data_IF_954131545418
#
_entry.id   IF_954131545418
#
_cell.length_a   1.000
_cell.length_b   1.000
_cell.length_c   1.000
_cell.angle_alpha   90.00
_cell.angle_beta   90.00
_cell.angle_gamma   90.00
#
_symmetry.space_group_name_H-M   'P 1'
#
loop_
_entity.id
_entity.type
_entity.pdbx_description
1 polymer ?
#
# COMPACT_ATOMS: atom_id res chain seq x y z
N UNK A 1 55.96 33.15 -9.72
CA UNK A 1 54.79 32.82 -9.02
C UNK A 1 54.48 31.42 -9.89
N UNK A 2 54.45 30.99 -10.80
CA UNK A 2 54.15 29.54 -11.09
C UNK A 2 54.64 28.29 -9.99
N UNK A 3 55.52 28.46 -9.65
CA UNK A 3 56.09 27.55 -8.19
C UNK A 3 55.12 27.36 -7.34
N UNK A 4 54.80 28.56 -6.97
CA UNK A 4 53.99 28.29 -5.60
C UNK A 4 52.51 27.58 -6.49
N UNK A 5 51.84 27.88 -6.95
CA UNK A 5 50.55 27.27 -7.73
C UNK A 5 51.11 25.87 -7.92
N UNK A 6 51.91 25.61 -8.77
CA UNK A 6 51.78 23.65 -8.56
C UNK A 6 51.99 23.16 -6.86
N UNK A 7 52.74 23.57 -6.14
CA UNK A 7 52.89 23.62 -4.52
C UNK A 7 51.26 22.97 -4.03
N UNK A 8 50.65 24.30 -4.21
CA UNK A 8 49.22 24.64 -4.54
C UNK A 8 48.24 23.43 -4.18
N UNK A 9 48.63 23.11 -5.70
CA UNK A 9 47.65 21.93 -6.21
C UNK A 9 48.10 20.87 -5.70
N UNK A 10 49.23 20.56 -5.77
CA UNK A 10 49.66 19.38 -5.08
C UNK A 10 49.32 18.92 -3.66
N UNK A 11 49.21 19.86 -2.86
CA UNK A 11 48.54 20.00 -1.28
C UNK A 11 47.38 19.67 -1.41
N UNK A 12 46.59 20.77 -2.27
CA UNK A 12 45.11 20.33 -2.33
C UNK A 12 44.51 19.24 -2.84
N UNK A 13 45.37 18.38 -3.90
CA UNK A 13 45.28 17.37 -4.49
C UNK A 13 45.46 15.93 -3.13
N UNK A 14 46.70 16.22 -2.75
CA UNK A 14 46.89 15.16 -1.22
C UNK A 14 46.18 15.41 -0.45
N UNK A 15 45.21 16.51 -0.20
CA UNK A 15 44.56 16.86 0.98
C UNK A 15 43.07 15.76 0.80
N UNK A 16 42.56 16.50 -0.77
CA UNK A 16 41.60 15.52 -1.11
C UNK A 16 41.34 14.57 -1.02
N UNK A 17 42.92 13.56 -1.62
CA UNK A 17 43.37 12.25 -1.68
C UNK A 17 43.20 11.66 -0.12
N UNK A 18 43.88 12.38 0.68
CA UNK A 18 43.66 12.15 2.78
C UNK A 18 42.24 12.13 2.86
N UNK A 19 41.12 13.06 2.77
CA UNK A 19 39.70 12.89 2.77
C UNK A 19 38.89 11.67 2.61
N UNK A 20 39.24 11.37 1.33
CA UNK A 20 39.16 10.18 0.38
C UNK A 20 39.68 8.99 0.89
N UNK A 21 40.76 8.70 1.22
CA UNK A 21 40.68 7.78 2.35
C UNK A 21 40.05 7.51 3.63
N UNK A 22 40.00 8.84 4.22
CA UNK A 22 39.34 9.05 5.52
C UNK A 22 37.82 8.43 5.51
N UNK A 23 37.20 8.64 4.00
CA UNK A 23 36.01 8.60 3.64
C UNK A 23 36.01 6.99 3.50
N UNK A 24 36.78 6.23 2.65
CA UNK A 24 36.82 5.10 2.95
C UNK A 24 37.29 4.41 4.17
N UNK A 25 37.80 4.35 5.05
CA UNK A 25 38.12 4.05 6.09
C UNK A 25 37.09 4.11 7.27
N UNK A 26 35.76 4.41 6.63
CA UNK A 26 34.67 4.00 7.33
C UNK A 26 34.21 2.68 6.93
N UNK A 27 35.06 1.55 7.87
CA UNK A 27 34.36 -0.21 7.81
C UNK A 27 32.68 0.39 7.38
N UNK A 28 32.68 -0.21 5.85
CA UNK A 28 31.19 -0.20 5.61
C UNK A 28 30.32 -0.44 7.00
N UNK A 29 29.65 0.15 7.23
CA UNK A 29 28.24 -0.33 8.19
C UNK A 29 27.63 -1.29 7.43
N UNK A 30 27.83 -2.24 7.93
CA UNK A 30 27.21 -3.82 6.78
C UNK A 30 25.62 -3.28 6.69
N UNK A 31 25.38 -3.06 6.00
CA UNK A 31 24.00 -2.42 5.54
C UNK A 31 23.03 -3.46 5.98
N UNK A 32 22.19 -3.42 6.67
CA UNK A 32 20.97 -4.03 7.29
C UNK A 32 19.93 -5.11 5.88
N UNK A 33 20.63 -6.55 5.53
CA UNK A 33 19.91 -7.24 4.95
C UNK A 33 19.11 -7.98 5.54
N UNK A 34 17.09 -7.65 5.05
CA UNK A 34 16.49 -8.79 5.70
C UNK A 34 16.83 -10.24 5.66
N UNK A 35 16.12 -10.80 6.26
CA UNK A 35 16.01 -12.23 6.15
C UNK A 35 15.09 -12.69 5.09
N UNK A 36 15.27 -13.83 3.82
CA UNK A 36 13.94 -14.39 3.62
C UNK A 36 12.72 -14.93 4.31
N UNK A 37 11.37 -14.44 3.80
CA UNK A 37 10.47 -14.60 5.01
C UNK A 37 9.28 -14.67 4.32
N UNK A 38 8.31 -15.72 4.73
CA UNK A 38 6.83 -15.90 4.71
C UNK A 38 5.76 -15.40 5.28
N UNK A 39 4.80 -15.40 5.49
CA UNK A 39 4.04 -15.12 6.47
C UNK A 39 3.96 -14.33 7.36
N UNK A 40 4.61 -12.84 7.26
CA UNK A 40 5.35 -11.91 7.36
C UNK A 40 3.46 -11.01 7.43
N UNK A 41 3.92 -9.91 8.16
CA UNK A 41 3.00 -8.63 7.72
C UNK A 41 3.95 -7.71 7.36
N UNK A 42 3.23 -6.47 6.57
CA UNK A 42 3.98 -5.66 5.35
C UNK A 42 2.35 -4.45 5.35
N UNK A 43 2.93 -2.88 5.91
CA UNK A 43 1.97 -2.54 5.96
C UNK A 43 2.68 -0.89 5.60
N UNK A 44 1.91 0.17 4.60
CA UNK A 44 2.54 1.52 4.34
C UNK A 44 1.59 2.45 5.30
N UNK A 45 2.67 3.38 5.93
CA UNK A 45 2.42 4.15 6.73
C UNK A 45 3.36 5.36 6.46
N UNK A 46 2.77 6.57 6.19
CA UNK A 46 3.44 7.31 5.53
C UNK A 46 4.05 7.30 4.02
N UNK A 47 5.48 7.40 4.02
CA UNK A 47 6.71 7.47 3.50
C UNK A 47 7.79 5.77 3.89
N UNK A 48 6.92 5.06 4.42
CA UNK A 48 7.59 3.77 5.17
C UNK A 48 7.17 2.44 5.07
N UNK A 49 7.33 1.01 4.10
CA UNK A 49 6.86 0.72 4.19
C UNK A 49 7.27 -0.46 5.05
N UNK A 50 6.59 -0.17 6.40
CA UNK A 50 6.88 -1.72 7.33
C UNK A 50 7.02 -2.93 7.20
N UNK A 51 7.84 -4.02 7.61
CA UNK A 51 7.97 -4.94 7.48
C UNK A 51 8.25 -5.81 9.00
N UNK A 52 7.41 -6.81 9.47
CA UNK A 52 7.69 -7.68 10.57
C UNK A 52 7.17 -9.21 10.65
N UNK A 53 8.01 -9.75 11.82
CA UNK A 53 6.89 -10.91 11.50
C UNK A 53 7.69 -11.55 10.20
N UNK A 54 7.41 -13.37 10.55
CA UNK A 54 7.10 -14.29 9.60
C UNK A 54 8.06 -15.17 9.90
N UNK A 55 8.87 -16.16 8.86
CA UNK A 55 9.75 -17.14 9.17
C UNK A 55 10.48 -17.54 7.53
N UNK A 56 11.50 -17.50 8.30
CA UNK A 56 12.84 -17.97 7.07
C UNK A 56 12.88 -19.64 7.42
N UNK A 57 12.76 -20.23 5.95
CA UNK A 57 12.97 -21.66 5.69
C UNK A 57 14.15 -21.65 6.07
N UNK A 58 15.51 -21.15 5.82
CA UNK A 58 17.04 -21.34 5.67
C UNK A 58 17.51 -21.64 6.81
N UNK A 59 17.02 -20.44 7.63
CA UNK A 59 17.76 -20.11 9.33
C UNK A 59 17.11 -20.91 9.91
N UNK A 60 16.32 -21.78 9.79
CA UNK A 60 15.75 -22.60 10.98
C UNK A 60 14.65 -21.83 12.03
N UNK A 61 13.96 -20.86 11.20
CA UNK A 61 12.62 -20.67 11.26
C UNK A 61 12.30 -19.16 12.34
N UNK A 62 13.31 -18.74 13.15
CA UNK A 62 13.26 -17.91 14.37
C UNK A 62 13.75 -16.41 13.75
N UNK A 63 14.53 -16.71 12.94
CA UNK A 63 15.64 -15.53 13.04
C UNK A 63 14.61 -14.28 12.09
N UNK A 64 13.68 -14.48 10.94
CA UNK A 64 12.78 -14.31 10.01
C UNK A 64 11.62 -13.16 10.96
N UNK A 65 11.28 -14.15 12.41
CA UNK A 65 10.04 -13.37 13.20
C UNK A 65 10.24 -12.48 14.07
N UNK A 66 11.65 -12.46 14.41
CA UNK A 66 12.27 -11.21 15.43
C UNK A 66 12.51 -9.42 14.43
N UNK A 67 13.15 -9.62 13.47
CA UNK A 67 13.12 -8.79 12.67
C UNK A 67 12.14 -7.80 12.45
N UNK A 68 12.02 -6.20 12.73
CA UNK A 68 11.21 -5.60 12.38
C UNK A 68 12.29 -4.51 11.53
N UNK A 69 12.11 -4.30 10.36
CA UNK A 69 12.29 -2.73 9.48
C UNK A 69 11.08 -2.23 9.03
N UNK A 70 12.02 -1.21 7.82
CA UNK A 70 11.24 -0.77 6.82
C UNK A 70 12.36 -0.77 5.84
N UNK A 71 11.08 0.17 4.33
CA UNK A 71 11.61 0.31 3.22
C UNK A 71 11.25 2.09 3.42
N UNK A 72 12.42 2.70 3.05
CA UNK A 72 11.54 4.10 2.91
C UNK A 72 11.28 4.18 1.33
N UNK A 73 9.81 4.65 1.36
CA UNK A 73 9.58 4.42 0.22
C UNK A 73 8.73 6.26 -0.61
N UNK A 74 9.65 7.29 -0.12
CA UNK A 74 9.51 8.62 -0.45
C UNK A 74 9.67 9.08 -1.42
N UNK A 75 10.67 8.34 -2.39
CA UNK A 75 11.23 8.49 -3.72
C UNK A 75 11.01 7.16 -4.46
N UNK A 76 11.39 7.36 -5.57
CA UNK A 76 10.87 6.12 -6.62
C UNK A 76 12.28 5.01 -6.26
N UNK A 77 11.93 4.13 -5.99
CA UNK A 77 13.18 3.36 -5.71
C UNK A 77 13.37 2.48 -6.62
N UNK A 78 14.73 1.84 -7.35
CA UNK A 78 14.41 0.48 -8.47
C UNK A 78 14.75 -0.46 -7.52
N UNK A 79 14.37 -1.54 -7.74
CA UNK A 79 14.83 -2.80 -7.04
C UNK A 79 16.28 -3.50 -7.59
N UNK A 80 16.54 -2.49 -9.11
CA UNK A 80 18.19 -3.18 -9.78
C UNK A 80 18.76 -2.85 -8.99
N UNK A 81 18.75 -1.68 -7.91
CA UNK A 81 19.83 -1.10 -7.16
C UNK A 81 19.44 -1.70 -5.47
N UNK A 82 20.47 -1.99 -4.58
CA UNK A 82 20.45 -2.33 -3.60
C UNK A 82 19.26 -1.56 -2.69
N UNK A 83 18.41 -2.15 -2.43
CA UNK A 83 17.43 -1.34 -1.18
C UNK A 83 17.95 -0.97 -0.04
N UNK A 84 18.08 0.16 0.80
CA UNK A 84 18.49 0.74 1.97
C UNK A 84 17.11 0.48 2.61
N UNK A 85 16.99 -0.90 3.58
CA UNK A 85 16.50 -1.10 4.49
C UNK A 85 16.83 -0.39 5.91
N UNK A 86 16.24 -0.15 6.73
CA UNK A 86 16.07 0.51 8.03
C UNK A 86 15.64 -0.37 9.48
N UNK A 87 17.18 -0.44 9.99
CA UNK A 87 16.32 -1.60 11.09
C UNK A 87 16.01 -1.31 12.22
N UNK A 88 14.94 -1.35 12.82
CA UNK A 88 14.13 -1.35 13.84
C UNK A 88 14.13 -2.85 15.08
N UNK A 89 14.80 -3.79 14.68
CA UNK A 89 14.71 -4.83 15.31
C UNK A 89 14.89 -4.95 17.06
N UNK A 90 15.96 -3.78 17.32
CA UNK A 90 15.82 -3.74 18.56
C UNK A 90 15.19 -2.85 19.13
N UNK A 91 14.23 -2.28 18.51
CA UNK A 91 13.06 -1.69 19.16
C UNK A 91 11.84 -2.51 19.32
N UNK A 92 12.01 -4.03 19.11
CA UNK A 92 10.91 -4.94 18.43
C UNK A 92 10.48 -5.58 19.90
N UNK A 93 9.33 -5.41 20.41
CA UNK A 93 8.67 -6.27 21.57
C UNK A 93 7.97 -7.23 20.80
N UNK A 94 7.83 -7.72 19.75
CA UNK A 94 6.71 -8.30 19.25
C UNK A 94 7.36 -9.93 19.45
N UNK A 95 7.10 -10.94 19.86
CA UNK A 95 7.82 -12.00 19.92
C UNK A 95 7.56 -13.38 18.60
N UNK A 96 8.60 -13.56 18.05
CA UNK A 96 8.43 -14.38 16.80
C UNK A 96 7.52 -15.01 16.24
N UNK A 97 6.52 -14.40 15.51
CA UNK A 97 5.47 -15.65 15.01
C UNK A 97 4.98 -15.13 13.76
N UNK A 98 4.13 -16.15 13.09
CA UNK A 98 3.98 -16.19 11.61
C UNK A 98 2.56 -16.22 11.33
N UNK A 99 2.25 -15.84 10.37
CA UNK A 99 0.31 -15.73 9.69
C UNK A 99 -0.13 -14.54 10.89
N UNK A 100 0.31 -13.70 10.80
CA UNK A 100 0.12 -11.71 11.65
C UNK A 100 -0.46 -11.44 9.98
N UNK A 101 -1.02 -9.99 10.45
CA UNK A 101 -1.34 -9.20 9.69
C UNK A 101 -1.56 -7.67 10.10
N UNK A 102 -0.89 -7.09 9.02
CA UNK A 102 -1.00 -5.96 9.96
C UNK A 102 -1.59 -4.60 8.96
N UNK A 103 -2.40 -3.43 9.80
CA UNK A 103 -2.74 -2.38 8.94
C UNK A 103 -2.56 -1.14 9.23
N UNK A 104 -2.53 0.03 8.73
CA UNK A 104 -2.32 1.30 9.25
C UNK A 104 -3.71 1.75 10.39
N UNK A 105 -3.41 2.46 11.36
CA UNK A 105 -4.88 2.89 12.27
C UNK A 105 -4.57 3.82 13.04
N UNK A 106 -4.96 3.75 14.07
CA UNK A 106 -5.27 5.35 15.07
C UNK A 106 -5.68 6.32 14.65
N UNK A 107 -5.82 7.74 15.39
CA UNK A 107 -6.54 8.92 15.00
C UNK A 107 -6.14 9.21 13.79
N UNK A 108 -4.72 9.59 13.73
CA UNK A 108 -3.91 9.89 12.53
C UNK A 108 -3.15 9.49 11.28
N UNK A 109 -3.94 7.61 11.65
CA UNK A 109 -3.55 6.98 10.76
C UNK A 109 -1.87 6.56 10.59
N UNK A 110 -1.44 6.98 12.41
CA UNK A 110 0.31 6.87 11.78
C UNK A 110 0.68 5.43 12.66
N UNK A 111 -0.09 4.64 13.64
CA UNK A 111 -0.24 3.55 14.18
C UNK A 111 -0.12 2.43 13.27
N UNK A 112 1.01 1.45 13.36
CA UNK A 112 1.21 0.27 13.17
C UNK A 112 0.14 -0.52 13.84
N UNK A 113 -0.95 -1.54 13.61
CA UNK A 113 -1.87 -2.53 14.08
C UNK A 113 -1.03 -3.63 13.58
N UNK A 114 -0.91 -4.21 14.45
CA UNK A 114 -0.45 -5.81 14.03
C UNK A 114 -1.60 -6.71 14.85
N UNK A 115 -1.64 -7.61 14.36
CA UNK A 115 -3.15 -8.44 15.05
C UNK A 115 -2.57 -9.81 14.51
N UNK A 116 -2.97 -11.05 15.67
CA UNK A 116 -3.06 -12.59 15.59
C UNK A 116 -1.12 -12.78 15.37
N UNK A 117 -1.40 -14.20 14.65
CA UNK A 117 -0.57 -14.88 14.78
C UNK A 117 0.17 -15.89 15.63
N UNK A 118 0.87 -17.05 15.30
CA UNK A 118 1.31 -17.73 16.00
C UNK A 118 2.70 -17.87 16.50
N UNK A 119 2.85 -18.16 17.74
CA UNK A 119 4.47 -17.76 18.38
C UNK A 119 4.99 -18.94 18.03
N UNK A 120 6.47 -18.97 17.24
CA UNK A 120 7.47 -19.61 17.09
C UNK A 120 8.22 -20.35 18.09
N UNK A 121 8.17 -19.47 19.22
CA UNK A 121 8.89 -19.81 20.41
C UNK A 121 7.79 -20.60 21.71
N UNK A 122 8.46 -21.06 22.51
CA UNK A 122 7.54 -21.98 23.66
C UNK A 122 7.15 -20.54 24.51
N UNK A 123 7.63 -19.04 24.59
CA UNK A 123 6.96 -18.04 25.35
C UNK A 123 5.60 -17.50 24.70
N UNK A 124 4.62 -17.74 25.00
CA UNK A 124 3.15 -17.67 24.99
C UNK A 124 3.21 -15.99 24.76
N UNK A 125 2.89 -15.17 23.99
CA UNK A 125 2.18 -13.95 23.88
C UNK A 125 0.82 -14.11 24.42
N UNK A 126 0.39 -13.51 25.16
CA UNK A 126 -1.36 -13.12 25.31
C UNK A 126 -2.05 -12.12 24.27
N UNK A 127 -1.01 -11.76 24.12
CA UNK A 127 -1.40 -10.33 23.21
C UNK A 127 -1.85 -10.56 22.06
N UNK A 128 -3.16 -10.53 22.28
CA UNK A 128 -3.99 -10.18 20.22
C UNK A 128 -3.52 -8.88 19.08
N UNK A 129 -3.15 -7.96 19.85
CA UNK A 129 -3.37 -6.47 19.36
C UNK A 129 -1.58 -6.24 19.67
N UNK A 130 -0.54 -5.39 18.85
CA UNK A 130 0.94 -4.92 19.12
C UNK A 130 0.30 -3.53 18.14
N UNK A 131 0.73 -2.40 19.08
CA UNK A 131 0.12 -1.30 18.12
C UNK A 131 2.01 -0.55 18.38
N UNK A 132 2.22 -0.05 17.38
CA UNK A 132 3.36 1.03 17.15
C UNK A 132 3.35 2.11 16.74
N UNK A 133 3.90 3.31 17.21
CA UNK A 133 3.90 4.68 17.12
C UNK A 133 4.72 4.80 15.80
N UNK A 134 4.51 5.29 15.07
CA UNK A 134 5.70 5.52 14.24
C UNK A 134 6.15 6.94 14.37
N UNK A 135 5.36 7.88 15.06
CA UNK A 135 5.92 9.19 15.56
C UNK A 135 7.02 9.09 16.50
N UNK A 136 6.50 8.57 17.36
CA UNK A 136 6.97 8.24 18.95
C UNK A 136 8.12 7.12 19.01
N UNK A 137 8.29 6.17 17.64
CA UNK A 137 9.11 5.03 17.79
C UNK A 137 9.38 3.86 18.28
N UNK A 138 7.92 3.81 19.23
CA UNK A 138 7.79 3.16 20.53
C UNK A 138 6.46 1.92 20.25
N UNK A 139 6.30 0.99 20.33
CA UNK A 139 5.52 -0.14 21.03
C UNK A 139 4.51 -0.29 21.95
N UNK A 140 3.25 -0.52 21.82
CA UNK A 140 2.87 -0.93 23.45
C UNK A 140 1.60 -1.52 22.87
N UNK A 141 0.87 -2.49 23.72
CA UNK A 141 -0.26 -3.48 23.97
C UNK A 141 -1.08 -2.78 23.99
N UNK A 142 -1.64 -1.87 23.38
CA UNK A 142 -3.37 -1.45 23.88
C UNK A 142 -4.40 -2.35 25.05
N UNK A 143 -5.17 -1.73 26.14
CA UNK A 143 -5.85 -2.09 26.50
C UNK A 143 -7.10 -2.01 25.52
N UNK A 144 -7.79 -3.03 24.85
CA UNK A 144 -8.87 -3.23 24.37
C UNK A 144 -10.39 -4.12 25.24
N UNK A 145 -11.17 -2.93 24.91
CA UNK A 145 -12.72 -3.10 25.42
C UNK A 145 -13.57 -3.96 24.54
N UNK A 146 -14.65 -4.57 25.11
CA UNK A 146 -15.51 -5.20 24.51
C UNK A 146 -15.51 -6.51 24.60
N UNK A 147 -15.66 -7.86 23.66
CA UNK A 147 -15.47 -9.22 23.96
C UNK A 147 -14.12 -9.70 23.74
N UNK A 148 -14.01 -10.65 24.41
CA UNK A 148 -12.80 -10.90 24.34
C UNK A 148 -12.68 -12.51 23.33
N UNK A 149 -11.60 -12.01 22.34
CA UNK A 149 -11.55 -12.75 21.42
C UNK A 149 -10.08 -13.50 21.38
N UNK A 150 -10.18 -15.15 20.74
CA UNK A 150 -9.61 -15.77 20.94
C UNK A 150 -8.33 -15.61 19.64
N UNK A 151 -7.00 -15.47 19.99
CA UNK A 151 -6.10 -15.63 19.26
C UNK A 151 -6.03 -15.98 17.59
N UNK A 152 -5.94 -15.41 16.66
CA UNK A 152 -5.77 -16.24 15.48
C UNK A 152 -5.02 -15.96 14.49
N UNK A 153 -5.06 -17.25 12.87
CA UNK A 153 -3.63 -16.62 12.14
C UNK A 153 -4.05 -16.62 10.83
N UNK A 154 -3.09 -16.09 9.67
CA UNK A 154 -3.33 -16.15 8.36
C UNK A 154 -4.69 -16.06 7.81
N UNK A 155 -5.17 -14.81 8.71
CA UNK A 155 -6.10 -14.07 7.84
C UNK A 155 -5.53 -12.60 7.43
N UNK A 156 -6.53 -12.03 6.25
CA UNK A 156 -5.39 -10.85 5.61
C UNK A 156 -7.04 -9.42 6.59
N UNK A 157 -6.35 -8.68 7.55
CA UNK A 157 -6.68 -7.82 8.18
C UNK A 157 -7.11 -6.75 6.81
N UNK A 158 -8.38 -5.88 6.97
CA UNK A 158 -8.43 -4.65 5.99
C UNK A 158 -8.96 -3.45 6.62
N UNK A 159 -8.99 -2.23 6.77
CA UNK A 159 -9.38 -1.18 7.00
C UNK A 159 -9.83 -0.02 6.00
N UNK A 160 -10.79 0.26 7.10
CA UNK A 160 -11.81 1.33 6.17
C UNK A 160 -11.24 2.61 6.58
N UNK A 161 -11.58 3.66 6.66
CA UNK A 161 -11.32 4.83 5.88
C UNK A 161 -11.81 6.15 7.17
N UNK A 162 -12.25 5.21 8.21
CA UNK A 162 -12.83 5.21 9.85
C UNK A 162 -11.86 4.61 10.68
N UNK A 163 -10.71 3.80 10.39
CA UNK A 163 -9.87 3.44 10.93
C UNK A 163 -10.67 2.04 11.79
N UNK A 164 -11.44 1.62 11.70
CA UNK A 164 -12.23 0.22 11.98
C UNK A 164 -11.42 -1.03 10.99
N UNK A 165 -10.69 -1.79 11.20
CA UNK A 165 -10.41 -2.94 11.17
C UNK A 165 -11.25 -4.32 11.20
N UNK A 166 -11.05 -4.69 9.93
CA UNK A 166 -12.29 -5.80 9.58
C UNK A 166 -11.21 -7.27 9.45
N UNK A 167 -11.65 -8.38 10.24
CA UNK A 167 -10.75 -9.29 10.26
C UNK A 167 -11.50 -10.71 10.73
N UNK A 168 -11.89 -11.36 8.70
CA UNK A 168 -12.62 -11.90 8.90
C UNK A 168 -11.35 -13.68 9.11
N UNK A 169 -12.56 -14.84 9.46
CA UNK A 169 -12.00 -16.10 9.16
C UNK A 169 -11.05 -16.56 9.96
N UNK A 170 -9.76 -16.96 9.15
CA UNK A 170 -8.42 -17.67 10.04
C UNK A 170 -8.65 -18.76 10.62
N UNK A 171 -7.20 -19.22 11.33
CA UNK A 171 -7.33 -20.19 12.35
C UNK A 171 -7.19 -20.10 13.88
N UNK A 172 -8.15 -20.41 14.47
CA UNK A 172 -8.23 -20.03 16.03
C UNK A 172 -6.98 -20.89 16.38
N UNK A 173 -5.82 -20.85 17.32
CA UNK A 173 -4.36 -21.54 17.91
C UNK A 173 -4.92 -22.35 19.07
N UNK A 174 -5.81 -21.74 19.71
CA UNK A 174 -5.93 -22.69 21.09
C UNK A 174 -7.04 -23.97 21.01
N UNK A 175 -7.46 -24.09 19.63
CA UNK A 175 -8.54 -24.99 18.50
C UNK A 175 -7.87 -25.72 18.18
N UNK A 176 -7.16 -25.01 17.28
CA UNK A 176 -6.69 -25.39 15.89
C UNK A 176 -7.80 -25.35 14.57
N UNK A 177 -8.88 -25.12 14.89
CA UNK A 177 -10.12 -24.74 13.54
C UNK A 177 -10.21 -23.55 13.15
N UNK A 178 -10.58 -23.80 11.78
CA UNK A 178 -11.17 -23.13 10.99
C UNK A 178 -12.34 -22.05 11.36
N UNK A 179 -12.50 -20.80 11.79
CA UNK A 179 -13.46 -20.10 11.60
C UNK A 179 -14.06 -19.13 10.25
N UNK A 180 -15.12 -18.97 10.11
CA UNK A 180 -15.87 -18.12 9.99
C UNK A 180 -16.86 -16.44 9.99
N UNK A 181 -16.44 -16.15 11.16
CA UNK A 181 -17.22 -15.09 11.95
C UNK A 181 -16.14 -13.74 11.43
N UNK A 182 -16.68 -12.63 11.09
CA UNK A 182 -16.16 -11.47 11.27
C UNK A 182 -16.11 -10.76 12.42
N UNK A 183 -14.29 -10.56 12.97
CA UNK A 183 -14.66 -9.44 14.28
C UNK A 183 -13.53 -8.13 13.91
N UNK A 184 -14.42 -7.54 14.27
CA UNK A 184 -14.05 -5.98 14.18
C UNK A 184 -12.83 -4.90 15.33
N UNK A 185 -12.06 -4.40 14.87
CA UNK A 185 -11.26 -3.06 15.71
C UNK A 185 -11.74 -2.30 15.65
N UNK A 186 -12.39 -1.09 16.22
CA UNK A 186 -11.67 0.05 16.63
C UNK A 186 -10.55 0.82 17.07
N UNK A 187 -9.63 0.81 16.01
CA UNK A 187 -8.27 1.06 16.20
C UNK A 187 -7.87 2.71 16.99
N UNK A 188 -9.20 3.83 17.11
CA UNK A 188 -8.69 4.82 17.46
C UNK A 188 -9.43 4.20 19.53
N UNK A 189 -10.55 3.98 19.39
CA UNK A 189 -10.83 3.72 21.10
C UNK A 189 -10.22 2.62 21.34
N UNK A 190 -9.64 1.34 20.52
CA UNK A 190 -9.41 0.12 20.90
C UNK A 190 -10.37 -0.59 21.53
N UNK A 191 -11.39 -1.22 20.72
CA UNK A 191 -12.80 -1.72 20.95
C UNK A 191 -13.25 -2.63 20.04
N UNK A 192 -13.07 -3.73 20.70
CA UNK A 192 -13.54 -5.34 19.95
C UNK A 192 -15.31 -5.05 18.83
N UNK A 193 -15.64 -4.97 18.35
CA UNK A 193 -16.92 -5.61 18.11
C UNK A 193 -17.08 -7.15 17.11
N UNK A 194 -18.15 -7.34 16.61
CA UNK A 194 -18.81 -7.84 15.65
C UNK A 194 -19.02 -7.90 14.59
N UNK A 195 -18.79 -8.20 13.35
CA UNK A 195 -19.65 -8.44 11.95
C UNK A 195 -20.48 -9.47 11.70
N UNK A 196 -21.99 -9.39 10.90
CA UNK A 196 -22.68 -10.28 10.43
C UNK A 196 -21.86 -11.54 10.05
N UNK A 197 -22.06 -12.70 10.46
CA UNK A 197 -22.13 -14.17 9.66
C UNK A 197 -23.29 -14.64 9.14
N UNK A 198 -24.26 -13.63 9.43
CA UNK A 198 -25.27 -14.40 8.20
C UNK A 198 -24.50 -14.10 6.57
N UNK A 199 -24.98 -15.24 5.83
CA UNK A 199 -24.20 -15.38 4.45
C UNK A 199 -22.82 -15.14 3.93
N UNK A 200 -22.25 -15.15 5.31
CA UNK A 200 -20.72 -15.60 5.54
C UNK A 200 -20.17 -16.55 4.45
N UNK A 201 -18.77 -16.57 3.90
CA UNK A 201 -18.29 -17.22 2.79
C UNK A 201 -17.99 -18.33 4.08
N UNK A 202 -17.39 -19.71 3.71
CA UNK A 202 -17.08 -20.78 4.20
C UNK A 202 -15.65 -20.21 4.95
N UNK A 203 -15.27 -21.08 6.19
CA UNK A 203 -13.86 -20.88 7.01
C UNK A 203 -13.15 -21.05 5.89
N UNK A 204 -12.00 -19.86 6.05
CA UNK A 204 -11.19 -19.50 4.97
C UNK A 204 -9.94 -19.12 6.09
N UNK A 205 -8.62 -18.81 5.07
CA UNK A 205 -6.84 -18.61 5.52
C UNK A 205 -6.24 -18.30 4.76
N UNK A 206 -5.07 -17.52 4.24
CA UNK A 206 -4.61 -16.50 2.90
C UNK A 206 -5.04 -16.83 2.20
N UNK A 207 -6.80 -16.36 2.21
CA UNK A 207 -7.60 -15.41 0.83
C UNK A 207 -6.64 -13.92 0.81
N UNK A 208 -6.63 -13.57 -0.34
CA UNK A 208 -6.47 -11.83 -0.73
C UNK A 208 -8.23 -10.95 -0.56
N UNK A 209 -8.17 -9.92 0.54
CA UNK A 209 -8.91 -9.09 0.71
C UNK A 209 -8.38 -7.89 0.19
N UNK A 210 -9.39 -6.49 -0.07
CA UNK A 210 -8.89 -5.27 -0.09
C UNK A 210 -10.07 -4.71 -0.11
N UNK A 211 -10.06 -3.56 0.67
CA UNK A 211 -11.32 -2.22 0.73
C UNK A 211 -11.62 -1.90 -0.72
N UNK A 212 -12.95 -1.45 -1.32
CA UNK A 212 -13.10 -1.17 -2.39
C UNK A 212 -13.66 0.10 -2.52
N UNK A 213 -14.06 1.07 -3.26
CA UNK A 213 -13.95 2.78 -2.86
C UNK A 213 -15.56 2.88 -2.64
N UNK A 214 -16.17 2.04 -2.60
CA UNK A 214 -17.82 2.16 -2.16
C UNK A 214 -17.60 1.81 -0.73
N UNK A 215 -16.74 1.52 0.05
CA UNK A 215 -16.21 0.64 1.46
C UNK A 215 -16.51 -0.50 1.27
N UNK A 216 -17.24 -1.48 0.46
CA UNK A 216 -17.23 -2.95 0.57
C UNK A 216 -15.62 -3.71 0.86
N UNK A 217 -15.90 -4.63 1.54
CA UNK A 217 -14.63 -5.38 1.02
C UNK A 217 -14.37 -6.80 0.36
N UNK A 218 -14.11 -6.59 -0.58
CA UNK A 218 -13.92 -8.24 -1.21
C UNK A 218 -13.02 -8.92 -0.88
N UNK A 219 -13.50 -10.61 -1.15
CA UNK A 219 -12.70 -12.06 -0.30
C UNK A 219 -12.26 -12.98 -1.47
N UNK A 220 -11.51 -13.45 -1.81
CA UNK A 220 -10.73 -13.69 -3.02
C UNK A 220 -10.44 -15.44 -2.53
N UNK A 221 -10.53 -16.20 -2.98
CA UNK A 221 -9.50 -17.55 -2.65
C UNK A 221 -9.51 -18.01 -1.19
N UNK A 222 -8.37 -18.74 -1.07
CA UNK A 222 -7.71 -19.14 -0.19
C UNK A 222 -7.86 -20.80 0.34
N UNK A 223 -7.46 -21.13 1.61
CA UNK A 223 -7.45 -22.61 1.86
C UNK A 223 -8.44 -22.58 2.62
N UNK A 224 -9.58 -23.81 2.91
CA UNK A 224 -9.98 -24.47 3.79
C UNK A 224 -9.26 -25.34 4.89
N UNK A 225 -10.01 -26.27 5.36
CA UNK A 225 -9.70 -27.14 6.69
C UNK A 225 -9.13 -28.48 6.42
N UNK A 226 -9.54 -28.58 5.07
CA UNK A 226 -9.46 -29.50 4.09
C UNK A 226 -7.66 -29.50 3.51
N UNK A 227 -6.96 -28.62 4.11
CA UNK A 227 -5.98 -28.15 2.92
C UNK A 227 -6.17 -28.16 1.55
N UNK A 228 -7.82 -27.64 1.33
CA UNK A 228 -7.94 -27.72 -0.24
C UNK A 228 -7.59 -25.86 -0.73
N UNK A 229 -7.29 -25.63 -1.38
CA UNK A 229 -7.53 -24.16 -2.54
C UNK A 229 -8.73 -23.95 -2.68
N UNK A 230 -9.41 -22.89 -2.69
CA UNK A 230 -10.59 -22.56 -2.77
C UNK A 230 -11.12 -21.80 -4.01
N UNK A 231 -12.11 -22.16 -4.62
CA UNK A 231 -12.10 -21.85 -6.16
C UNK A 231 -12.23 -19.99 -6.37
N UNK A 232 -12.52 -19.59 -7.35
CA UNK A 232 -12.51 -17.61 -8.21
C UNK A 232 -13.39 -17.85 -8.64
N UNK A 233 -14.12 -18.74 -9.09
CA UNK A 233 -15.05 -18.90 -9.86
C UNK A 233 -16.79 -17.65 -8.92
N UNK A 234 -16.05 -17.62 -7.62
CA UNK A 234 -16.96 -16.41 -6.71
C UNK A 234 -16.21 -15.90 -6.13
N UNK A 235 -16.81 -14.53 -5.48
CA UNK A 235 -16.05 -13.82 -4.68
C UNK A 235 -17.40 -13.33 -4.07
N UNK A 236 -16.79 -12.91 -2.77
CA UNK A 236 -17.46 -12.49 -1.63
C UNK A 236 -17.11 -11.40 -1.15
N UNK A 237 -18.71 -10.64 -0.98
CA UNK A 237 -18.63 -8.93 -0.52
C UNK A 237 -19.02 -8.89 0.79
N UNK A 238 -18.01 -7.80 1.65
CA UNK A 238 -19.12 -7.97 2.82
C UNK A 238 -18.91 -6.37 2.93
N UNK A 239 -20.65 -6.06 3.05
CA UNK A 239 -20.79 -4.18 3.18
C UNK A 239 -20.74 -3.94 4.38
N UNK A 240 -19.38 -3.07 4.33
CA UNK A 240 -19.03 -2.55 6.07
C UNK A 240 -20.28 -1.67 6.25
N UNK A 241 -21.04 -0.75 5.70
CA UNK A 241 -22.02 -0.22 5.66
C UNK A 241 -23.19 -0.98 6.68
N UNK A 242 -24.17 -1.70 5.89
CA UNK A 242 -24.99 -2.62 6.27
C UNK A 242 -25.29 -3.63 6.68
N UNK A 243 -23.26 -4.20 6.88
CA UNK A 243 -23.34 -5.11 8.02
C UNK A 243 -23.68 -6.78 7.33
N UNK A 244 -23.64 -7.07 6.30
CA UNK A 244 -23.72 -7.79 5.44
C UNK A 244 -22.67 -8.47 4.65
N UNK A 245 -23.05 -9.73 4.13
CA UNK A 245 -22.42 -10.55 3.04
C UNK A 245 -23.44 -10.74 1.66
N UNK A 246 -22.65 -11.10 1.02
CA UNK A 246 -22.77 -11.36 -0.91
C UNK A 246 -22.33 -11.77 -1.22
N UNK A 247 -22.72 -12.46 -2.05
CA UNK A 247 -21.70 -13.42 -2.92
C UNK A 247 -22.02 -13.30 -4.21
N UNK A 248 -20.90 -13.25 -5.46
CA UNK A 248 -21.13 -12.65 -6.99
C UNK A 248 -20.08 -13.57 -7.25
N UNK A 249 -20.49 -13.96 -8.78
CA UNK A 249 -20.29 -15.24 -9.41
C UNK A 249 -19.31 -14.66 -10.46
N UNK A 250 -18.49 -14.62 -10.94
CA UNK A 250 -17.10 -14.02 -11.98
C UNK A 250 -17.09 -14.85 -13.00
N UNK A 251 -16.78 -14.95 -13.79
CA UNK A 251 -16.59 -14.46 -15.28
C UNK A 251 -15.30 -14.41 -16.13
N UNK A 252 -15.31 -14.73 -17.49
CA UNK A 252 -14.15 -14.36 -17.79
C UNK A 252 -13.07 -15.65 -18.08
N UNK A 253 -12.06 -15.11 -18.31
CA UNK A 253 -10.72 -16.11 -17.79
C UNK A 253 -10.39 -16.60 -16.05
N UNK A 254 -11.08 -17.27 -15.57
CA UNK A 254 -11.26 -17.48 -14.14
C UNK A 254 -9.87 -17.54 -13.62
N UNK A 255 -9.36 -17.79 -12.57
CA UNK A 255 -8.35 -17.96 -12.50
C UNK A 255 -8.32 -19.81 -11.29
N UNK A 256 -7.27 -20.60 -11.51
CA UNK A 256 -7.06 -21.81 -11.23
C UNK A 256 -7.34 -21.61 -9.29
N UNK A 257 -8.26 -22.28 -8.40
CA UNK A 257 -8.10 -22.56 -7.02
C UNK A 257 -6.70 -22.04 -6.84
N UNK A 258 -6.96 -21.32 -5.98
CA UNK A 258 -5.43 -20.98 -4.74
C UNK A 258 -5.86 -20.32 -3.36
N UNK A 259 -4.77 -20.60 -2.68
CA UNK A 259 -3.82 -19.75 -1.48
C UNK A 259 -2.92 -19.07 -1.62
N UNK A 260 -2.76 -18.26 -0.16
CA UNK A 260 -1.53 -17.58 -0.45
C UNK A 260 -1.29 -16.28 -1.29
N UNK A 261 -2.45 -15.91 -1.97
CA UNK A 261 -2.30 -15.09 -2.94
C UNK A 261 -2.52 -13.75 -2.36
N UNK A 262 -2.73 -12.33 -2.82
CA UNK A 262 -2.80 -11.37 -2.43
C UNK A 262 -3.68 -10.57 -3.59
N UNK A 263 -4.04 -9.84 -3.31
CA UNK A 263 -5.23 -9.09 -3.73
C UNK A 263 -5.15 -7.70 -3.37
N UNK A 264 -5.10 -6.53 -4.41
CA UNK A 264 -5.21 -4.85 -4.26
C UNK A 264 -5.75 -4.29 -4.96
N UNK A 265 -6.51 -3.24 -4.71
CA UNK A 265 -7.02 -2.57 -5.69
C UNK A 265 -6.40 -1.67 -6.43
N UNK A 266 -6.54 -1.73 -7.73
CA UNK A 266 -5.79 -0.89 -8.83
C UNK A 266 -6.04 0.76 -8.67
N UNK A 267 -5.51 1.25 -9.25
CA UNK A 267 -5.38 2.93 -9.41
C UNK A 267 -6.29 3.52 -9.92
N UNK A 268 -6.74 2.90 -10.87
CA UNK A 268 -8.64 2.96 -11.50
C UNK A 268 -9.68 2.72 -10.50
N UNK A 269 -9.83 2.26 -9.61
CA UNK A 269 -10.47 1.64 -8.51
C UNK A 269 -11.48 1.08 -8.93
N UNK A 270 -11.61 0.57 -10.22
CA UNK A 270 -12.13 -0.52 -11.05
C UNK A 270 -11.84 -2.38 -10.55
N UNK A 271 -10.59 -1.89 -10.98
CA UNK A 271 -9.57 -3.51 -10.91
C UNK A 271 -8.94 -3.83 -9.22
N UNK A 272 -9.56 -5.14 -9.79
CA UNK A 272 -8.84 -5.74 -8.36
C UNK A 272 -7.53 -6.26 -8.64
N UNK A 273 -6.31 -6.61 -8.50
CA UNK A 273 -5.11 -6.99 -8.81
C UNK A 273 -4.65 -8.22 -8.08
N UNK A 274 -4.97 -9.21 -8.61
CA UNK A 274 -4.47 -11.01 -7.96
C UNK A 274 -2.94 -11.25 -8.32
N UNK A 275 -2.12 -11.40 -7.41
CA UNK A 275 -0.86 -11.84 -7.77
C UNK A 275 -0.93 -13.38 -6.75
N UNK A 276 0.25 -14.11 -7.06
CA UNK A 276 0.35 -15.36 -6.85
C UNK A 276 -0.11 -16.84 -6.32
N UNK A 277 0.16 -17.06 -5.34
CA UNK A 277 -0.82 -17.89 -4.49
C UNK A 277 -0.23 -19.40 -5.14
N UNK A 278 -0.75 -20.67 -4.12
CA UNK A 278 -0.50 -21.94 -4.73
C UNK A 278 -2.03 -22.59 -4.63
N UNK A 279 -1.63 -23.57 -5.37
CA UNK A 279 -2.53 -24.32 -5.80
C UNK A 279 -3.07 -25.36 -5.52
N UNK A 280 -4.06 -26.49 -5.58
CA UNK A 280 -4.19 -27.41 -4.68
C UNK A 280 -3.08 -28.65 -4.90
N UNK A 281 -3.11 -28.98 -3.60
CA UNK A 281 -2.36 -29.99 -3.45
C UNK A 281 -0.36 -29.27 -3.71
N UNK A 282 -0.51 -28.41 -3.30
CA UNK A 282 0.65 -27.78 -3.00
C UNK A 282 1.46 -27.06 -4.64
N UNK A 283 0.38 -27.35 -5.30
CA UNK A 283 1.17 -27.39 -7.25
C UNK A 283 1.25 -25.56 -7.16
N UNK A 284 2.92 -25.42 -7.51
CA UNK A 284 3.65 -24.16 -7.99
C UNK A 284 2.73 -23.38 -9.27
N UNK A 285 1.93 -22.91 -9.04
CA UNK A 285 1.12 -21.79 -10.42
C UNK A 285 2.27 -21.31 -11.43
N UNK A 286 2.16 -21.31 -12.40
CA UNK A 286 2.87 -21.25 -13.80
C UNK A 286 3.02 -19.70 -13.71
N UNK A 287 4.05 -19.07 -13.72
CA UNK A 287 4.34 -17.64 -13.77
C UNK A 287 3.24 -16.75 -14.76
N UNK A 288 3.11 -17.49 -15.90
CA UNK A 288 1.69 -16.81 -16.66
C UNK A 288 0.40 -17.06 -16.39
N UNK A 289 0.05 -18.08 -15.43
CA UNK A 289 -0.92 -17.54 -14.47
C UNK A 289 -0.98 -16.91 -13.11
N UNK A 290 -0.05 -15.94 -12.96
CA UNK A 290 0.50 -15.62 -11.20
C UNK A 290 -0.80 -14.65 -11.34
N UNK A 291 -0.60 -13.52 -12.71
CA UNK A 291 -1.28 -12.75 -12.56
C UNK A 291 -2.84 -12.32 -13.33
N UNK A 292 -3.42 -11.70 -12.29
CA UNK A 292 -5.14 -11.40 -13.10
C UNK A 292 -5.48 -10.24 -12.39
N UNK A 293 -6.34 -9.27 -12.92
CA UNK A 293 -7.51 -8.76 -12.52
C UNK A 293 -8.90 -9.31 -12.98
N UNK A 294 -9.51 -8.91 -11.85
CA UNK A 294 -11.31 -8.77 -11.30
C UNK A 294 -11.59 -7.46 -11.76
N UNK A 295 -12.58 -6.96 -13.20
CA UNK A 295 -13.24 -5.79 -12.76
C UNK A 295 -14.63 -5.70 -11.44
N UNK A 296 -14.51 -5.13 -10.45
CA UNK A 296 -15.50 -5.01 -9.55
C UNK A 296 -16.89 -4.64 -10.16
N UNK A 297 -16.85 -4.09 -11.30
CA UNK A 297 -18.36 -3.56 -11.78
C UNK A 297 -18.84 -5.09 -12.69
N UNK A 298 -18.24 -6.15 -13.34
CA UNK A 298 -18.39 -6.78 -14.56
C UNK A 298 -18.25 -8.16 -13.25
N UNK A 299 -17.35 -8.01 -12.60
CA UNK A 299 -16.87 -9.82 -11.89
C UNK A 299 -15.97 -10.56 -13.35
N UNK A 300 -15.78 -9.55 -13.83
CA UNK A 300 -15.01 -10.64 -15.14
C UNK A 300 -13.25 -10.76 -15.00
N UNK A 301 -12.93 -11.70 -15.02
CA UNK A 301 -11.58 -11.78 -14.75
C UNK A 301 -10.84 -11.64 -16.03
N UNK A 302 -10.13 -10.96 -15.86
CA UNK A 302 -8.69 -11.04 -17.48
C UNK A 302 -7.51 -11.25 -16.86
N UNK A 303 -6.46 -11.25 -17.77
CA UNK A 303 -5.15 -11.72 -17.83
C UNK A 303 -4.55 -9.89 -18.44
N UNK A 304 -4.18 -8.99 -17.48
CA UNK A 304 -3.61 -7.97 -17.89
C UNK A 304 -2.33 -8.14 -18.96
N UNK A 305 -2.31 -7.52 -20.03
CA UNK A 305 -1.07 -7.23 -20.85
C UNK A 305 -0.03 -6.18 -20.28
N UNK A 306 1.02 -7.03 -19.58
CA UNK A 306 2.46 -6.69 -19.09
C UNK A 306 3.63 -6.29 -19.85
N UNK A 307 4.45 -5.40 -19.80
CA UNK A 307 5.86 -5.34 -20.04
C UNK A 307 6.85 -6.13 -19.59
N UNK A 308 7.79 -6.74 -19.95
CA UNK A 308 9.11 -7.23 -19.24
C UNK A 308 8.63 -8.34 -18.70
N UNK A 309 9.78 -9.04 -18.23
CA UNK A 309 9.70 -10.15 -17.39
C UNK A 309 8.54 -10.61 -16.67
N UNK A 310 8.01 -11.40 -17.14
CA UNK A 310 6.96 -12.03 -15.39
C UNK A 310 7.43 -12.92 -14.50
N UNK A 311 7.64 -12.42 -13.34
CA UNK A 311 8.09 -12.71 -12.76
C UNK A 311 7.97 -14.39 -12.10
N UNK A 312 8.63 -15.02 -11.25
CA UNK A 312 8.45 -16.32 -10.76
C UNK A 312 6.93 -16.47 -9.56
N UNK A 313 6.25 -16.77 -9.98
CA UNK A 313 4.61 -17.42 -9.17
C UNK A 313 4.85 -17.35 -7.50
N UNK A 314 4.67 -16.04 -6.58
CA UNK A 314 4.94 -16.63 -5.28
C UNK A 314 3.71 -16.65 -4.21
N UNK A 315 4.03 -17.54 -3.54
CA UNK A 315 2.89 -17.31 -2.37
C UNK A 315 3.32 -16.99 -0.71
N UNK A 316 2.37 -16.74 0.09
CA UNK A 316 2.14 -16.47 1.05
C UNK A 316 3.44 -15.13 1.22
N UNK A 317 3.35 -14.26 0.22
CA UNK A 317 3.92 -12.76 -0.14
C UNK A 317 2.77 -11.66 0.88
N UNK A 318 3.35 -10.47 0.91
CA UNK A 318 2.40 -9.26 1.11
C UNK A 318 2.51 -8.43 0.02
N UNK A 319 1.53 -7.70 -0.24
CA UNK A 319 1.34 -6.51 -1.64
C UNK A 319 0.83 -5.52 -0.85
N UNK A 320 1.50 -3.72 -1.24
CA UNK A 320 0.78 -3.06 -0.92
C UNK A 320 1.02 -1.93 -1.94
N UNK A 321 0.03 -0.88 -2.45
CA UNK A 321 -0.08 -0.12 -3.17
C UNK A 321 0.74 0.94 -2.96
N UNK A 322 1.58 1.79 -3.51
CA UNK A 322 2.71 2.34 -2.95
C UNK A 322 2.90 3.01 -4.47
N UNK A 323 2.89 4.74 -4.49
CA UNK A 323 2.51 5.83 -5.77
C UNK A 323 1.61 4.64 -7.04
N UNK A 324 2.45 4.29 -8.33
CA UNK A 324 1.75 3.38 -9.36
C UNK A 324 1.65 2.15 -9.16
N UNK A 325 2.95 1.61 -8.30
CA UNK A 325 3.61 0.21 -7.84
C UNK A 325 2.42 -0.79 -6.91
N UNK A 326 1.87 -1.88 -7.23
CA UNK A 326 2.00 -3.12 -6.36
C UNK A 326 3.44 -3.54 -6.04
N UNK A 327 3.41 -3.37 -4.66
CA UNK A 327 5.24 -3.41 -4.05
C UNK A 327 4.68 -4.88 -3.61
N UNK A 328 5.50 -5.78 -4.11
CA UNK A 328 5.25 -7.28 -3.25
C UNK A 328 6.33 -7.58 -2.79
N UNK A 329 6.37 -8.11 -1.13
CA UNK A 329 7.44 -7.90 -0.79
C UNK A 329 7.50 -9.91 -0.16
N UNK A 330 8.95 -10.32 -0.35
CA UNK A 330 9.41 -11.83 -0.21
C UNK A 330 8.04 -12.50 -0.51
N UNK A 331 7.77 -13.87 0.24
CA UNK A 331 6.96 -14.96 0.05
C UNK A 331 8.08 -16.35 -0.16
N UNK A 332 6.98 -17.49 -0.60
CA UNK A 332 7.90 -18.28 -1.08
C UNK A 332 7.55 -18.53 -2.64
N UNK A 333 8.42 -19.50 -3.22
CA UNK A 333 8.22 -19.89 -4.68
C UNK A 333 8.70 -19.22 -5.77
N UNK A 334 9.68 -18.17 -5.29
CA UNK A 334 10.64 -17.67 -6.05
C UNK A 334 11.86 -17.82 -6.50
N UNK A 335 12.72 -17.75 -7.38
CA UNK A 335 14.56 -17.90 -7.19
C UNK A 335 15.03 -17.32 -6.59
N UNK A 336 15.83 -17.36 -5.58
CA UNK A 336 16.68 -16.70 -5.20
C UNK A 336 17.27 -15.80 -5.68
N UNK A 337 17.83 -15.57 -7.32
CA UNK A 337 18.37 -15.01 -7.69
C UNK A 337 17.12 -13.54 -8.46
N UNK A 338 15.94 -13.53 -7.63
CA UNK A 338 15.15 -12.65 -8.08
C UNK A 338 14.88 -11.59 -6.90
N UNK A 339 14.50 -10.58 -7.02
CA UNK A 339 14.38 -9.37 -6.17
C UNK A 339 13.55 -9.96 -5.08
N UNK A 340 13.66 -9.87 -3.32
CA UNK A 340 12.98 -9.93 -2.60
C UNK A 340 11.49 -9.03 -2.54
N UNK A 341 11.68 -8.02 -3.48
CA UNK A 341 10.57 -6.55 -3.63
C UNK A 341 10.35 -6.84 -5.20
N UNK A 342 9.36 -6.75 -5.83
CA UNK A 342 8.45 -6.97 -6.72
C UNK A 342 7.63 -5.74 -6.65
N UNK A 343 8.26 -5.03 -8.02
CA UNK A 343 7.45 -3.64 -8.59
C UNK A 343 6.87 -3.93 -9.83
N UNK A 344 5.29 -4.43 -9.58
CA UNK A 344 4.39 -4.09 -10.71
C UNK A 344 3.55 -2.93 -11.08
N UNK A 345 4.33 -2.46 -11.80
CA UNK A 345 3.68 -0.61 -12.65
C UNK A 345 1.57 -1.56 -12.79
N UNK A 346 1.44 -0.31 -11.80
CA UNK A 346 -0.17 -0.80 -12.01
C UNK A 346 -1.12 0.03 -12.72
N UNK A 347 -0.69 1.51 -13.38
CA UNK A 347 -1.19 1.92 -14.09
C UNK A 347 -1.61 1.05 -15.65
N UNK A 348 -2.51 0.31 -15.27
CA UNK A 348 -3.12 -0.71 -16.31
C UNK A 348 -4.29 -0.28 -16.91
N UNK A 349 -3.66 0.17 -17.95
CA UNK A 349 -4.98 0.76 -19.05
C UNK A 349 -5.96 1.65 -19.52
N UNK A 350 -4.97 3.01 -19.72
CA UNK A 350 -5.60 3.45 -20.57
C UNK A 350 -5.19 3.54 -22.42
N UNK A 351 -4.62 2.20 -22.44
CA UNK A 351 -4.11 1.92 -23.82
C UNK A 351 -5.21 1.74 -24.98
N UNK A 352 -6.70 1.68 -24.49
CA UNK A 352 -7.67 1.76 -25.85
C UNK A 352 -8.69 2.71 -25.86
N UNK A 353 -8.14 4.27 -26.33
CA UNK A 353 -8.94 4.62 -27.20
C UNK A 353 -8.70 6.07 -26.64
N UNK A 354 -8.23 6.39 -25.36
CA UNK A 354 -7.71 7.88 -24.72
C UNK A 354 -6.85 8.94 -24.91
N UNK A 355 -5.79 7.86 -25.46
CA UNK A 355 -4.37 8.17 -25.67
C UNK A 355 -4.52 9.41 -27.03
N UNK A 356 -5.21 9.32 -28.03
CA UNK A 356 -5.14 10.12 -29.09
C UNK A 356 -6.08 11.14 -28.79
N UNK A 357 -6.64 11.06 -27.61
CA UNK A 357 -7.77 12.36 -27.38
C UNK A 357 -6.52 13.30 -26.36
N UNK A 358 -6.19 12.97 -25.41
CA UNK A 358 -5.40 13.65 -24.55
C UNK A 358 -4.12 14.43 -25.46
N UNK A 359 -3.19 13.29 -26.19
CA UNK A 359 -2.11 13.99 -27.16
C UNK A 359 -2.88 15.39 -28.01
N UNK A 360 -3.80 15.02 -28.15
CA UNK A 360 -4.70 15.97 -29.31
C UNK A 360 -4.96 17.22 -28.38
N UNK A 361 -5.50 17.32 -27.06
CA UNK A 361 -5.91 17.92 -26.66
C UNK A 361 -4.79 19.11 -25.82
N UNK A 362 -3.73 18.25 -25.58
CA UNK A 362 -2.65 18.97 -25.06
C UNK A 362 -1.91 19.67 -26.26
N UNK A 363 -1.82 18.85 -27.17
CA UNK A 363 -1.32 19.42 -28.27
C UNK A 363 -1.58 21.09 -28.31
N UNK A 364 -3.27 21.06 -28.77
CA UNK A 364 -3.87 22.13 -29.14
C UNK A 364 -3.72 22.72 -27.84
N UNK A 365 -3.59 22.80 -26.62
CA UNK A 365 -3.23 23.81 -25.20
C UNK A 365 -2.11 24.63 -25.48
N UNK A 366 -0.72 23.58 -26.04
CA UNK A 366 0.48 24.01 -26.39
C UNK A 366 0.29 25.06 -27.45
N UNK A 367 -0.41 24.65 -28.32
CA UNK A 367 -0.49 25.19 -29.77
C UNK A 367 -1.23 26.71 -29.37
N UNK A 368 -2.46 26.63 -28.53
CA UNK A 368 -2.95 28.15 -28.03
C UNK A 368 -2.48 28.96 -27.26
N UNK A 369 -1.73 28.07 -26.38
CA UNK A 369 -0.77 29.27 -25.55
C UNK A 369 0.80 30.14 -26.00
N UNK A 370 0.95 28.86 -27.12
CA UNK A 370 2.55 29.89 -28.50
C UNK A 370 1.75 31.05 -29.19
N UNK A 371 0.52 30.33 -29.47
CA UNK A 371 -0.59 31.84 -30.48
C UNK A 371 -0.47 32.89 -29.55
N UNK A 372 -0.90 32.21 -28.06
CA UNK A 372 -1.09 33.64 -27.12
C UNK A 372 -0.39 34.60 -27.01
N UNK A 373 0.93 33.82 -26.39
CA UNK A 373 2.42 34.32 -26.57
C UNK A 373 2.87 34.74 -27.68
N UNK A 374 2.44 34.73 -29.41
CA UNK A 374 2.60 35.66 -30.23
C UNK A 374 1.82 37.11 -30.11
N UNK A 375 1.24 37.30 -30.05
CA UNK A 375 -0.20 38.47 -29.84
C UNK A 375 0.01 38.99 -28.75
N UNK A 376 0.80 38.81 -27.87
CA UNK A 376 1.73 39.50 -26.81
C UNK A 376 2.98 40.56 -27.53
N UNK A 377 3.68 39.88 -28.18
CA UNK A 377 5.01 40.63 -28.84
C UNK A 377 4.60 41.64 -30.19
N UNK A 378 3.56 42.14 -30.31
CA UNK A 378 3.14 43.22 -31.36
C UNK A 378 2.75 44.63 -30.76
N UNK A 379 2.65 44.90 -29.62
CA UNK A 379 2.27 46.19 -29.40
C UNK A 379 3.20 46.69 -28.26
N UNK A 380 4.41 47.00 -28.67
CA UNK A 380 5.33 48.14 -27.90
C UNK A 380 5.87 48.88 -28.95
N UNK A 381 5.46 49.87 -29.21
CA UNK A 381 5.95 51.05 -30.58
C UNK A 381 5.61 52.58 -29.47
N UNK A 382 6.57 52.78 -29.20
CA UNK A 382 7.01 54.34 -29.27
C UNK A 382 5.79 55.48 -28.47
N UNK A 383 6.32 55.96 -27.68
CA UNK A 383 5.97 57.56 -27.72
C UNK A 383 7.15 58.47 -27.00
N UNK A 384 7.10 59.36 -27.49
CA UNK A 384 8.27 60.59 -27.82
C UNK A 384 7.85 61.29 -26.71
N UNK A 385 8.98 61.75 -25.64
CA UNK A 385 9.10 62.86 -24.54
C UNK A 385 8.50 64.32 -25.11
N UNK A 386 7.49 65.04 -24.05
CA UNK A 386 7.12 66.08 -24.16
C UNK A 386 6.64 66.52 -22.93
N UNK A 387 7.19 67.76 -22.33
CA UNK A 387 7.30 67.96 -21.09
C UNK A 387 6.05 68.74 -20.33
N UNK A 388 5.57 68.85 -19.38
CA UNK A 388 5.34 70.00 -18.42
C UNK A 388 4.11 70.57 -18.46
N UNK A 389 2.75 70.38 -17.63
CA UNK A 389 2.93 71.76 -16.94
C UNK A 389 1.48 71.39 -16.12
N UNK A 390 1.52 72.21 -14.24
CA UNK A 390 0.91 72.03 -13.48
C UNK A 390 -0.97 72.77 -14.15
N UNK A 391 -1.70 72.00 -13.36
CA UNK A 391 -2.94 72.54 -12.58
C UNK A 391 -3.93 71.61 -11.77
N UNK A 392 -3.78 71.89 -10.09
CA UNK A 392 -5.21 72.01 -9.53
C UNK A 392 -6.50 71.64 -9.77
N UNK A 393 -7.48 70.57 -8.72
CA UNK A 393 -8.91 70.70 -9.30
C UNK A 393 -9.62 69.58 -8.16
N UNK A 394 -9.47 69.69 -6.97
CA UNK A 394 -10.58 68.76 -5.86
C UNK A 394 -11.54 69.19 -6.75
N UNK A 395 -12.86 67.44 -6.41
CA UNK A 395 -14.10 67.15 -5.77
C UNK A 395 -14.42 66.43 -6.04
N UNK A 396 -14.80 65.63 -4.71
CA UNK A 396 -15.41 65.47 -3.85
C UNK A 396 -16.84 64.58 -4.26
N UNK A 397 -17.46 63.92 -3.96
CA UNK A 397 -18.71 63.64 -3.01
C UNK A 397 -19.45 62.93 -4.53
N UNK A 398 -20.36 62.09 -4.35
CA UNK A 398 -21.46 61.12 -2.76
C UNK A 398 -21.68 59.82 -3.09
N UNK A 399 -21.94 59.26 -2.25
CA UNK A 399 -22.56 58.12 -2.18
C UNK A 399 -24.05 57.96 -3.02
N UNK A 400 -24.46 56.84 -3.23
CA UNK A 400 -26.10 56.15 -2.92
C UNK A 400 -26.59 54.68 -2.72
N UNK A 401 -27.07 54.51 -1.58
CA UNK A 401 -27.42 53.31 -1.53
C UNK A 401 -28.85 53.37 -2.20
N UNK A 402 -29.49 52.04 -2.58
CA UNK A 402 -30.64 51.17 -2.36
C UNK A 402 -30.81 49.92 -2.32
N UNK A 403 -31.07 49.33 -0.75
CA UNK A 403 -31.79 48.68 -0.66
C UNK A 403 -33.14 48.51 -1.35
N UNK A 404 -33.69 47.19 -1.82
CA UNK A 404 -35.46 46.83 -2.10
C UNK A 404 -35.41 45.13 -1.71
N UNK A 405 -36.02 45.09 -0.86
CA UNK A 405 -36.58 43.57 -0.39
C UNK A 405 -37.89 43.21 -1.49
N UNK A 406 -38.35 41.94 -1.60
CA UNK A 406 -39.64 41.83 -1.16
C UNK A 406 -39.70 40.33 -1.10
N UNK A 407 -39.78 39.32 -0.36
CA UNK A 407 -40.72 38.34 0.12
C UNK A 407 -42.11 37.92 -0.88
N UNK A 408 -41.99 36.64 -0.22
CA UNK A 408 -42.95 35.77 0.29
C UNK A 408 -43.72 35.04 -1.35
N UNK A 409 -44.01 33.52 -1.05
CA UNK A 409 -44.42 32.97 -0.16
C UNK A 409 -44.77 30.97 -0.60
N UNK A 410 -44.35 30.14 0.15
CA UNK A 410 -45.11 28.82 0.85
C UNK A 410 -46.16 28.31 -0.34
N UNK A 411 -46.31 26.98 -0.44
CA UNK A 411 -47.10 26.35 -0.41
C UNK A 411 -46.87 24.70 -1.23
N UNK A 412 -46.66 23.92 0.00
CA UNK A 412 -47.25 22.40 0.48
C UNK A 412 -47.71 21.31 -0.86
N UNK A 413 -47.28 20.71 -1.59
CA UNK A 413 -48.16 19.25 -1.21
C UNK A 413 -47.13 18.20 -1.06
#
# INVERSE_FOLDING_TARGET
MLKNTLTYFVLLFNLIQCLLTEINGVSPILAFKPTLRHLHAATVIDDKLYILSGMDDTIGGIVGGTQFFYLNVSAPFNTKMPLYWHDLTSKNIVPPQIGVTAVKGGADNNTLILYGGRNLTSIESKALVYAYDTQGNAWHIPTISGENYIKRRSLTAVVDYQGKVYLFGGKLLEFDSFVNDMITLDTINFRWGKGSSTNAPTSRINYGATLLPNQNIIYIGGGNSLNESLPLDEVFIYDTNNNNWSTKKTSGLIPSNRYGLTAVLGLDGEQVIVYGGLGNKNIIINPEESLYTLNINTFEWSIPKITGNIPSCRYMHRANVIGNYMVTTFGVGYNITEDDVLLLDIIIGLATGFSLLCAFTIGMFFLYKRNKNRKVKVNTLHIPNGKLDNQSGQKTVETTNKVDNHDEEAKQV
#
